data_IF_476488168682
#
_entry.id   IF_476488168682
#
_cell.length_a   1.000
_cell.length_b   1.000
_cell.length_c   1.000
_cell.angle_alpha   90.00
_cell.angle_beta   90.00
_cell.angle_gamma   90.00
#
_symmetry.space_group_name_H-M   'P 1'
#
loop_
_entity.id
_entity.type
_entity.pdbx_description
1 polymer ?
#
# COMPACT_ATOMS: atom_id res chain seq x y z
N UNK A 1 28.86 -2.75 22.18
CA UNK A 1 27.60 -3.40 20.75
C UNK A 1 27.32 -5.11 21.32
N UNK A 2 28.06 -5.65 21.25
CA UNK A 2 28.17 -7.43 21.36
C UNK A 2 26.74 -7.46 22.29
N UNK A 3 27.17 -6.89 23.55
CA UNK A 3 26.08 -7.59 24.96
C UNK A 3 24.32 -7.14 24.52
N UNK A 4 24.48 -5.83 24.12
CA UNK A 4 23.67 -4.98 24.05
C UNK A 4 22.81 -5.84 22.60
N UNK A 5 22.91 -6.15 22.10
CA UNK A 5 22.84 -7.21 20.88
C UNK A 5 22.01 -8.71 21.54
N UNK A 6 22.73 -9.26 22.58
CA UNK A 6 22.30 -10.36 23.06
C UNK A 6 21.39 -10.08 24.28
N UNK A 7 21.39 -8.85 24.64
CA UNK A 7 20.34 -8.62 25.62
C UNK A 7 18.95 -8.17 24.62
N UNK A 8 19.19 -7.67 23.32
CA UNK A 8 17.80 -7.66 22.64
C UNK A 8 17.17 -9.28 21.87
N UNK A 9 18.56 -9.69 21.52
CA UNK A 9 18.13 -11.00 21.01
C UNK A 9 17.59 -11.86 22.05
N UNK A 10 17.72 -11.69 23.36
CA UNK A 10 17.13 -12.21 24.48
C UNK A 10 15.37 -12.06 24.87
N UNK A 11 15.32 -11.47 24.49
CA UNK A 11 13.96 -11.06 24.59
C UNK A 11 12.74 -11.41 23.79
N UNK A 12 11.80 -11.94 24.83
CA UNK A 12 10.89 -13.34 24.50
C UNK A 12 10.34 -12.82 23.49
N UNK A 13 9.63 -11.59 23.10
CA UNK A 13 8.74 -10.67 22.43
C UNK A 13 9.54 -11.30 20.98
N UNK A 14 10.43 -11.49 20.51
CA UNK A 14 11.41 -11.97 19.20
C UNK A 14 11.64 -13.11 19.55
N UNK A 15 10.61 -13.90 19.95
CA UNK A 15 10.21 -15.70 19.52
C UNK A 15 10.00 -15.87 18.00
N UNK A 16 10.88 -15.12 17.21
CA UNK A 16 11.08 -15.69 15.80
C UNK A 16 12.22 -15.76 15.29
N UNK A 17 12.55 -16.33 14.09
CA UNK A 17 13.81 -16.54 13.29
C UNK A 17 13.55 -15.59 12.01
N UNK A 18 12.83 -15.58 11.28
CA UNK A 18 13.01 -14.69 10.46
C UNK A 18 12.14 -13.26 9.86
N UNK A 19 12.43 -12.53 9.44
CA UNK A 19 12.24 -11.52 9.51
C UNK A 19 11.67 -10.84 7.44
N UNK A 20 10.49 -10.62 7.71
CA UNK A 20 9.98 -9.89 6.27
C UNK A 20 10.14 -8.70 6.38
N UNK A 21 10.40 -8.30 5.12
CA UNK A 21 10.83 -6.58 4.79
C UNK A 21 10.79 -6.17 3.45
N UNK A 22 11.09 -5.31 2.94
CA UNK A 22 10.73 -4.47 1.63
C UNK A 22 12.69 -3.94 1.17
N UNK A 23 12.97 -3.85 0.39
CA UNK A 23 14.48 -3.32 0.00
C UNK A 23 14.40 -2.29 -1.47
N UNK A 24 13.80 -0.91 -1.22
CA UNK A 24 13.75 -0.73 -2.74
C UNK A 24 14.30 1.17 -2.91
N UNK A 25 14.36 1.52 -3.81
CA UNK A 25 15.06 2.90 -4.02
C UNK A 25 13.50 4.18 -3.85
N UNK A 26 13.38 4.85 -2.77
CA UNK A 26 12.16 5.41 -3.28
C UNK A 26 12.35 6.56 -4.18
N UNK A 27 10.91 6.83 -4.76
CA UNK A 27 10.60 7.48 -5.47
C UNK A 27 11.80 8.80 -6.16
N UNK A 28 11.62 9.43 -7.01
CA UNK A 28 12.46 10.43 -7.52
C UNK A 28 11.80 11.75 -6.86
N UNK A 29 10.81 11.90 -6.48
CA UNK A 29 9.87 12.72 -6.00
C UNK A 29 10.15 12.70 -4.46
N UNK A 30 11.04 13.82 -3.98
CA UNK A 30 11.53 13.23 -2.43
C UNK A 30 9.82 13.92 -1.70
N UNK A 31 8.81 15.20 -1.63
CA UNK A 31 7.94 15.70 -1.31
C UNK A 31 6.44 15.13 -1.01
N UNK A 32 5.87 15.11 -0.10
CA UNK A 32 4.53 14.00 0.61
C UNK A 32 3.78 13.43 0.16
N UNK A 33 3.42 14.51 -0.79
CA UNK A 33 2.35 14.10 -1.77
C UNK A 33 2.75 13.46 -3.34
N UNK A 34 4.19 13.20 -3.08
CA UNK A 34 4.39 12.43 -4.39
C UNK A 34 5.05 11.14 -3.90
N UNK A 35 5.18 10.58 -2.86
CA UNK A 35 5.82 9.54 -2.39
C UNK A 35 5.40 8.14 -3.04
N UNK A 36 4.00 7.90 -2.72
CA UNK A 36 3.14 6.73 -3.49
C UNK A 36 2.61 6.89 -5.29
N UNK A 37 3.27 7.38 -5.83
CA UNK A 37 2.94 7.24 -7.46
C UNK A 37 4.48 6.27 -8.07
N UNK A 38 3.45 5.68 -8.58
CA UNK A 38 4.22 4.12 -9.66
C UNK A 38 4.82 4.60 -10.77
N UNK A 39 4.29 5.70 -11.43
CA UNK A 39 5.40 6.11 -12.16
C UNK A 39 6.17 7.25 -12.14
N UNK A 40 6.68 7.75 -10.93
CA UNK A 40 7.48 7.98 -10.33
C UNK A 40 9.07 7.18 -9.86
N UNK A 41 8.54 6.05 -9.31
CA UNK A 41 9.39 4.84 -9.24
C UNK A 41 10.84 4.70 -9.96
N UNK A 42 11.53 3.93 -9.04
CA UNK A 42 12.75 3.77 -9.31
C UNK A 42 13.15 2.19 -9.47
N UNK A 43 13.88 1.37 -10.22
CA UNK A 43 13.61 0.24 -10.19
C UNK A 43 14.60 -0.29 -9.18
N UNK A 44 14.56 -1.50 -9.03
CA UNK A 44 15.33 -2.40 -7.86
C UNK A 44 14.64 -3.06 -6.65
N UNK A 45 15.14 -3.52 -5.63
CA UNK A 45 14.45 -3.99 -4.16
C UNK A 45 14.07 -5.24 -4.68
N UNK A 46 12.68 -5.66 -4.11
CA UNK A 46 11.92 -6.90 -3.75
C UNK A 46 11.73 -6.99 -2.28
N UNK A 47 11.01 -8.18 -2.45
CA UNK A 47 10.30 -8.40 -1.03
C UNK A 47 11.61 -9.76 -0.81
N UNK A 48 11.83 -10.10 0.92
CA UNK A 48 13.05 -10.10 1.65
C UNK A 48 12.52 -11.52 2.47
N UNK A 49 13.26 -12.24 2.56
CA UNK A 49 13.25 -12.78 3.85
C UNK A 49 14.77 -12.54 4.63
N UNK A 50 14.92 -12.53 5.87
CA UNK A 50 15.74 -12.50 7.12
C UNK A 50 15.99 -13.72 7.69
N UNK A 51 16.36 -14.80 6.92
CA UNK A 51 16.00 -16.33 8.05
C UNK A 51 17.58 -16.00 8.94
N UNK A 52 17.38 -16.95 10.20
CA UNK A 52 18.20 -17.62 11.41
C UNK A 52 19.11 -15.80 11.34
N UNK A 53 18.31 -14.59 11.44
CA UNK A 53 19.12 -13.39 12.11
C UNK A 53 19.50 -13.05 13.21
N UNK A 54 19.57 -14.05 13.84
CA UNK A 54 20.08 -13.83 15.48
C UNK A 54 21.45 -14.95 15.41
N UNK A 55 21.40 -15.95 14.40
CA UNK A 55 23.16 -16.49 14.43
C UNK A 55 24.23 -16.26 14.33
N UNK A 56 23.94 -15.08 14.03
CA UNK A 56 25.41 -14.44 13.57
C UNK A 56 25.90 -14.79 11.62
N UNK A 57 25.32 -15.51 11.20
CA UNK A 57 25.44 -16.04 9.43
C UNK A 57 23.94 -15.97 9.25
N UNK A 58 22.93 -14.74 8.80
CA UNK A 58 21.78 -14.75 8.52
C UNK A 58 21.80 -15.02 6.93
N UNK A 59 20.62 -15.36 6.61
CA UNK A 59 20.33 -16.24 5.22
C UNK A 59 19.23 -14.63 4.47
N UNK A 60 19.53 -14.44 3.65
CA UNK A 60 18.83 -13.71 2.38
C UNK A 60 18.08 -14.15 1.19
N UNK A 61 16.64 -14.14 1.39
CA UNK A 61 16.10 -14.97 0.68
C UNK A 61 14.77 -13.64 -0.34
N UNK A 62 15.08 -13.73 -1.58
CA UNK A 62 14.60 -12.81 -2.16
C UNK A 62 13.23 -13.69 -2.93
N UNK A 63 11.75 -13.22 -2.36
CA UNK A 63 11.12 -13.58 -3.18
C UNK A 63 10.40 -13.35 -3.99
N UNK A 64 11.10 -12.37 -4.94
CA UNK A 64 10.97 -11.78 -6.05
C UNK A 64 12.05 -11.28 -7.20
N UNK A 65 13.09 -12.41 -6.70
CA UNK A 65 13.75 -11.90 -7.47
C UNK A 65 13.51 -11.98 -9.25
N UNK A 66 12.93 -13.05 -9.44
CA UNK A 66 12.92 -13.35 -10.93
C UNK A 66 11.35 -12.13 -11.01
N UNK A 67 10.58 -11.33 -10.58
CA UNK A 67 10.13 -10.31 -11.17
C UNK A 67 10.89 -9.28 -11.99
N UNK A 68 10.18 -9.08 -13.01
CA UNK A 68 10.69 -7.81 -13.96
C UNK A 68 10.85 -6.57 -13.05
N UNK A 69 11.77 -5.82 -13.58
CA UNK A 69 12.41 -4.38 -12.62
C UNK A 69 10.76 -3.70 -12.41
N UNK A 70 10.72 -3.01 -10.98
CA UNK A 70 10.21 -1.91 -10.32
C UNK A 70 9.99 -1.75 -9.32
N UNK A 71 9.22 -1.06 -8.59
CA UNK A 71 9.15 -0.75 -7.09
C UNK A 71 8.50 -1.69 -6.23
N UNK A 72 8.67 -2.18 -4.98
CA UNK A 72 8.06 -2.78 -4.42
C UNK A 72 7.54 -1.57 -2.68
N UNK A 73 6.57 -2.02 -2.38
CA UNK A 73 6.03 -0.89 -1.31
C UNK A 73 5.33 -2.10 -0.09
N UNK A 74 5.47 -1.60 1.12
CA UNK A 74 4.76 -1.93 2.37
C UNK A 74 4.06 -3.07 2.90
N UNK A 75 5.16 -4.18 2.81
CA UNK A 75 4.76 -6.00 2.85
C UNK A 75 4.22 -5.48 4.50
N UNK A 76 3.01 -7.05 4.33
CA UNK A 76 2.35 -7.06 5.66
C UNK A 76 2.20 -8.32 6.01
N UNK A 77 2.29 -8.88 6.57
CA UNK A 77 2.06 -10.08 7.18
C UNK A 77 0.76 -10.82 7.56
N UNK A 78 0.09 -11.76 7.08
CA UNK A 78 -1.11 -12.51 7.76
C UNK A 78 -0.81 -12.76 9.28
N UNK A 79 -2.00 -12.25 9.55
CA UNK A 79 -2.12 -13.35 11.21
C UNK A 79 -1.86 -14.53 11.50
N UNK A 80 -1.96 -15.35 10.90
CA UNK A 80 -1.40 -16.72 10.82
C UNK A 80 0.47 -16.43 10.51
N UNK A 81 0.48 -15.57 9.52
CA UNK A 81 1.94 -15.68 9.30
C UNK A 81 1.78 -16.69 7.81
N UNK A 82 1.50 -16.47 6.91
CA UNK A 82 1.53 -17.87 6.58
C UNK A 82 1.04 -17.09 4.68
N UNK A 83 0.75 -15.58 4.22
CA UNK A 83 0.45 -15.18 3.05
C UNK A 83 1.31 -13.81 3.63
N UNK A 84 1.47 -12.93 2.73
CA UNK A 84 2.38 -11.36 2.39
C UNK A 84 1.41 -10.48 1.08
N UNK A 85 0.66 -9.30 2.10
CA UNK A 85 0.24 -8.52 0.92
C UNK A 85 1.51 -7.35 0.42
N UNK A 86 1.51 -7.09 -0.42
CA UNK A 86 2.35 -5.84 -1.19
C UNK A 86 1.79 -5.28 -1.83
N UNK A 87 2.47 -4.03 -2.51
CA UNK A 87 2.42 -3.12 -3.27
C UNK A 87 3.47 -2.95 -4.36
N UNK A 88 3.44 -3.12 -5.65
CA UNK A 88 4.57 -3.35 -6.76
C UNK A 88 3.81 -2.59 -7.92
N UNK A 89 4.88 -2.08 -8.50
CA UNK A 89 5.03 -1.45 -9.65
C UNK A 89 6.14 -1.57 -10.83
N UNK A 90 5.35 -2.16 -11.98
CA UNK A 90 6.82 -2.17 -12.94
C UNK A 90 7.02 -0.74 -13.39
N UNK A 91 8.96 -0.77 -13.69
CA UNK A 91 9.67 0.33 -13.67
C UNK A 91 9.55 0.59 -15.13
N UNK A 92 9.53 1.85 -15.57
CA UNK A 92 9.73 1.99 -17.05
C UNK A 92 10.51 3.15 -16.90
N UNK A 93 11.86 3.87 -17.78
CA UNK A 93 12.82 4.72 -17.78
C UNK A 93 11.72 5.58 -18.24
N UNK A 94 10.86 6.21 -19.48
CA UNK A 94 10.20 6.90 -20.03
C UNK A 94 9.16 7.66 -19.44
N UNK A 95 8.60 6.79 -18.43
CA UNK A 95 7.32 6.93 -17.93
C UNK A 95 7.38 8.43 -17.24
N UNK A 96 8.43 8.54 -16.38
CA UNK A 96 8.72 9.40 -15.95
C UNK A 96 8.73 11.03 -16.61
N UNK A 97 9.49 10.84 -17.50
CA UNK A 97 9.30 12.38 -18.77
C UNK A 97 7.61 12.25 -19.18
N UNK A 98 6.71 11.42 -19.41
CA UNK A 98 5.55 11.29 -19.26
C UNK A 98 4.52 12.39 -19.00
N UNK A 99 3.73 13.40 -19.96
CA UNK A 99 2.30 13.63 -19.19
C UNK A 99 1.42 12.80 -18.82
N UNK A 100 0.85 12.99 -17.03
CA UNK A 100 -0.14 12.06 -16.51
C UNK A 100 -1.39 12.22 -16.25
N UNK A 101 -2.10 13.36 -16.45
CA UNK A 101 -3.42 13.67 -16.26
C UNK A 101 -3.92 12.79 -17.33
N UNK A 102 -3.61 12.34 -18.44
CA UNK A 102 -4.22 11.35 -19.70
C UNK A 102 -4.02 10.09 -18.94
N UNK A 103 -4.27 9.28 -18.28
CA UNK A 103 -3.77 8.30 -17.51
C UNK A 103 -3.90 6.94 -18.87
N UNK A 104 -4.71 6.76 -19.35
CA UNK A 104 -5.13 5.79 -20.80
C UNK A 104 -3.79 5.94 -21.49
N UNK A 105 -2.84 6.91 -21.94
CA UNK A 105 -1.47 7.08 -22.23
C UNK A 105 -0.36 6.41 -21.49
N UNK A 106 -0.56 5.67 -20.24
CA UNK A 106 0.21 5.26 -19.10
C UNK A 106 0.04 3.83 -19.24
N UNK A 107 1.53 2.96 -19.11
CA UNK A 107 1.76 1.35 -18.65
C UNK A 107 0.50 1.24 -17.38
N UNK A 108 -0.29 0.38 -17.41
CA UNK A 108 -1.46 0.12 -16.28
C UNK A 108 -0.52 -0.34 -15.00
N UNK A 109 0.77 -1.29 -15.67
CA UNK A 109 1.87 -1.65 -14.74
C UNK A 109 2.82 -0.59 -14.12
N UNK A 110 2.34 0.47 -14.25
CA UNK A 110 3.57 1.95 -14.34
C UNK A 110 2.63 2.21 -12.53
N UNK A 111 2.08 1.49 -12.04
CA UNK A 111 1.00 2.13 -11.30
C UNK A 111 1.29 1.08 -10.10
N UNK A 112 0.97 1.04 -8.67
CA UNK A 112 1.28 0.24 -7.84
C UNK A 112 -0.41 -0.29 -7.93
N UNK A 113 -0.38 -1.84 -7.61
CA UNK A 113 -1.24 -2.63 -7.57
C UNK A 113 -0.87 -3.87 -6.25
N UNK A 114 -1.58 -4.22 -5.98
CA UNK A 114 -1.61 -4.99 -4.34
C UNK A 114 -1.80 -5.87 -5.15
N UNK A 115 -0.54 -6.72 -4.31
CA UNK A 115 -0.49 -8.12 -4.52
C UNK A 115 -0.34 -9.09 -3.44
N UNK A 116 -1.27 -10.61 -3.41
CA UNK A 116 -0.88 -11.27 -2.41
C UNK A 116 -0.23 -12.39 -2.69
N UNK A 117 0.60 -13.26 -1.60
CA UNK A 117 1.38 -14.12 -2.47
C UNK A 117 1.86 -14.85 -0.92
N UNK A 118 2.20 -16.54 -0.68
CA UNK A 118 2.50 -16.93 0.31
C UNK A 118 3.53 -16.75 0.88
N UNK A 119 4.20 -16.93 1.76
CA UNK A 119 5.55 -16.65 2.43
C UNK A 119 6.51 -17.17 1.82
N UNK A 120 6.38 -18.79 1.35
CA UNK A 120 7.19 -19.50 0.12
C UNK A 120 7.54 -19.20 -0.86
N UNK A 121 6.87 -17.86 -1.35
CA UNK A 121 6.52 -16.90 -2.37
C UNK A 121 6.35 -17.71 -3.97
N UNK A 122 4.80 -18.70 -3.24
CA UNK A 122 3.54 -19.19 -4.24
C UNK A 122 2.61 -18.69 -4.39
N UNK A 123 1.67 -19.31 -4.75
CA UNK A 123 0.05 -18.86 -4.84
C UNK A 123 -0.02 -17.17 -5.20
N UNK A 124 0.48 -16.58 -6.39
CA UNK A 124 0.69 -15.36 -6.17
C UNK A 124 -0.78 -14.82 -7.26
N UNK A 125 -1.18 -13.57 -6.42
CA UNK A 125 -2.66 -12.98 -6.67
C UNK A 125 -2.49 -11.57 -7.04
N UNK A 126 -2.90 -10.79 -8.44
CA UNK A 126 -3.07 -9.87 -7.85
C UNK A 126 -4.17 -9.72 -7.30
N UNK A 127 -4.45 -8.73 -6.47
CA UNK A 127 -6.02 -7.69 -6.04
C UNK A 127 -6.23 -6.96 -6.61
N UNK A 128 -5.80 -5.95 -7.07
CA UNK A 128 -6.11 -4.55 -7.99
C UNK A 128 -5.62 -3.96 -9.19
N UNK A 129 -6.31 -3.24 -10.05
CA UNK A 129 -6.20 -3.29 -11.29
C UNK A 129 -6.18 -2.30 -11.81
N UNK A 130 -6.14 -1.71 -12.72
CA UNK A 130 -6.40 -0.36 -13.42
C UNK A 130 -5.27 0.79 -13.04
N UNK A 131 -5.43 2.13 -13.58
CA UNK A 131 -4.04 3.00 -13.46
C UNK A 131 -4.53 3.79 -12.34
N UNK A 132 -4.79 2.74 -11.34
CA UNK A 132 -4.58 4.14 -10.03
C UNK A 132 -3.36 2.99 -9.49
N UNK A 133 -3.02 4.10 -8.43
CA UNK A 133 -1.95 3.76 -7.26
C UNK A 133 -2.48 3.16 -6.04
N UNK A 134 -2.51 1.82 -5.91
CA UNK A 134 -2.97 0.60 -5.06
C UNK A 134 -2.06 0.45 -4.10
N UNK A 135 -1.78 1.04 -2.43
CA UNK A 135 -0.74 0.67 -1.60
C UNK A 135 -1.06 0.79 -0.02
N UNK A 136 -0.32 0.17 0.83
CA UNK A 136 -0.40 0.05 2.01
C UNK A 136 -1.23 -0.87 2.44
N UNK A 137 -1.59 -1.92 1.64
CA UNK A 137 -2.75 -2.69 2.33
C UNK A 137 -2.46 -3.76 3.52
N UNK A 138 -3.55 -3.62 4.14
CA UNK A 138 -3.85 -4.10 6.29
C UNK A 138 -4.67 -5.16 5.82
N UNK A 139 -4.58 -6.75 6.46
CA UNK A 139 -5.69 -7.63 6.31
C UNK A 139 -6.70 -7.07 7.66
N UNK A 140 -7.97 -7.01 7.13
CA UNK A 140 -8.99 -6.94 8.55
C UNK A 140 -9.20 -7.85 9.34
N UNK A 141 -9.26 -8.53 10.33
CA UNK A 141 -9.63 -9.12 11.45
C UNK A 141 -11.47 -9.72 10.97
N UNK A 142 -11.25 -10.60 10.25
CA UNK A 142 -12.91 -11.17 9.71
C UNK A 142 -13.43 -11.81 11.31
N UNK A 143 -15.06 -11.09 11.61
CA UNK A 143 -15.42 -10.86 12.44
C UNK A 143 -15.51 -12.39 13.26
N UNK A 144 -16.05 -12.41 14.30
CA UNK A 144 -15.74 -13.23 15.48
C UNK A 144 -16.38 -14.90 15.36
N UNK A 145 -16.57 -15.26 13.93
CA UNK A 145 -17.19 -16.71 13.77
C UNK A 145 -17.02 -17.09 11.70
N UNK A 146 -15.98 -17.26 11.59
CA UNK A 146 -15.47 -18.53 10.67
C UNK A 146 -14.62 -18.49 10.32
N UNK A 147 -13.57 -19.80 10.23
CA UNK A 147 -12.74 -20.60 9.21
C UNK A 147 -11.80 -19.42 8.65
N UNK A 148 -10.78 -19.75 8.59
CA UNK A 148 -9.29 -19.61 8.34
C UNK A 148 -8.86 -18.24 8.10
N UNK A 149 -7.76 -17.77 8.51
CA UNK A 149 -7.36 -16.30 8.38
C UNK A 149 -6.88 -16.15 6.95
N UNK A 150 -7.41 -16.59 5.93
CA UNK A 150 -6.60 -16.64 4.10
C UNK A 150 -8.42 -16.01 3.85
N UNK A 151 -9.33 -15.39 5.01
CA UNK A 151 -10.34 -14.70 3.80
C UNK A 151 -10.92 -13.69 5.03
N UNK A 152 -9.68 -13.08 5.15
CA UNK A 152 -9.93 -10.98 6.13
C UNK A 152 -10.24 -10.19 4.31
N UNK A 153 -10.87 -9.38 4.58
CA UNK A 153 -11.59 -8.24 4.23
C UNK A 153 -10.20 -7.39 3.98
N UNK A 154 -9.47 -6.93 3.38
CA UNK A 154 -8.34 -6.01 2.86
C UNK A 154 -8.89 -4.38 2.84
N UNK A 155 -8.06 -3.43 3.95
CA UNK A 155 -7.77 -1.70 3.45
C UNK A 155 -6.79 -1.63 2.97
N UNK A 156 -6.79 -0.38 2.40
CA UNK A 156 -5.46 -0.11 1.66
C UNK A 156 -5.65 1.59 1.23
N UNK A 157 -4.36 2.11 0.77
CA UNK A 157 -4.66 3.57 0.25
C UNK A 157 -5.02 3.35 -1.17
N UNK A 158 -5.80 3.99 -1.89
CA UNK A 158 -6.22 4.20 -3.28
C UNK A 158 -6.34 5.95 -3.74
N UNK A 159 -5.18 6.13 -4.70
CA UNK A 159 -6.15 7.39 -5.37
C UNK A 159 -7.41 6.99 -6.78
N UNK A 160 -7.97 5.67 -6.34
CA UNK A 160 -9.40 5.62 -7.31
C UNK A 160 -10.67 5.86 -6.86
N UNK A 161 -10.65 6.88 -5.45
CA UNK A 161 -11.60 7.92 -5.22
C UNK A 161 -12.15 8.76 -6.27
N UNK A 162 -10.79 9.09 -6.75
CA UNK A 162 -11.04 10.43 -7.90
C UNK A 162 -11.81 11.74 -7.55
N UNK A 163 -12.67 11.61 -8.32
CA UNK A 163 -13.60 12.94 -8.28
C UNK A 163 -15.40 12.80 -7.84
N UNK A 164 -15.04 11.50 -7.19
CA UNK A 164 -16.54 11.03 -6.78
C UNK A 164 -16.68 11.92 -5.02
N UNK A 165 -17.66 12.80 -4.67
CA UNK A 165 -18.35 13.10 -3.48
C UNK A 165 -18.83 12.61 -2.82
N UNK A 166 -19.45 11.23 -2.87
CA UNK A 166 -20.16 10.26 -2.36
C UNK A 166 -19.60 8.86 -2.55
N UNK A 167 -19.34 8.42 -1.54
CA UNK A 167 -19.38 6.98 -1.36
C UNK A 167 -20.19 6.00 -1.75
N UNK A 168 -20.61 5.69 -3.24
CA UNK A 168 -21.33 4.89 -3.85
C UNK A 168 -21.05 3.44 -4.58
N UNK A 169 -21.44 2.51 -4.54
CA UNK A 169 -21.47 1.32 -5.63
C UNK A 169 -20.77 1.66 -6.80
N UNK A 170 -22.11 2.12 -7.16
CA UNK A 170 -21.96 2.31 -8.66
C UNK A 170 -20.71 3.26 -9.23
N UNK A 171 -20.05 4.14 -8.44
CA UNK A 171 -18.94 4.93 -8.44
C UNK A 171 -17.59 4.03 -8.82
N UNK A 172 -17.88 3.40 -7.66
CA UNK A 172 -16.64 2.27 -7.25
C UNK A 172 -16.54 1.53 -8.39
N UNK A 173 -17.68 0.80 -8.89
CA UNK A 173 -17.66 0.01 -10.08
C UNK A 173 -17.48 0.60 -11.75
N UNK A 174 -17.63 1.59 -11.85
CA UNK A 174 -17.35 2.66 -13.04
C UNK A 174 -15.93 2.67 -12.85
N UNK A 175 -14.99 2.42 -11.98
CA UNK A 175 -13.59 2.49 -11.58
C UNK A 175 -12.91 1.57 -12.37
N UNK A 176 -13.81 0.11 -12.18
CA UNK A 176 -13.13 -1.31 -12.64
C UNK A 176 -13.48 -1.38 -14.22
N UNK A 177 -14.13 -0.10 -14.77
CA UNK A 177 -14.64 -0.87 -15.96
C UNK A 177 -13.65 0.06 -16.94
N UNK A 178 -13.37 1.77 -16.48
CA UNK A 178 -12.79 3.02 -17.02
C UNK A 178 -11.59 3.29 -16.19
N UNK A 179 -10.82 3.66 -16.80
CA UNK A 179 -10.08 5.02 -16.34
C UNK A 179 -10.47 6.03 -16.02
N UNK A 180 -10.15 6.63 -14.96
CA UNK A 180 -11.29 7.50 -14.38
C UNK A 180 -10.52 8.80 -14.33
N UNK A 181 -10.65 10.11 -13.99
CA UNK A 181 -9.81 11.23 -13.63
C UNK A 181 -9.66 11.08 -11.83
N UNK A 182 -8.49 11.32 -11.57
CA UNK A 182 -8.08 11.76 -10.32
C UNK A 182 -8.23 12.54 -9.41
N UNK A 183 -8.57 13.18 -8.13
CA UNK A 183 -8.66 13.93 -7.47
C UNK A 183 -7.09 14.65 -7.11
N UNK A 184 -7.04 16.27 -6.95
CA UNK A 184 -5.65 16.59 -6.70
C UNK A 184 -5.85 17.29 -5.78
N UNK A 185 -4.58 17.37 -4.89
CA UNK A 185 -4.29 18.72 -4.23
C UNK A 185 -4.04 19.80 -4.19
N UNK A 186 -4.22 20.73 -3.53
CA UNK A 186 -4.92 22.03 -3.69
C UNK A 186 -3.78 22.69 -3.97
N UNK A 187 -2.66 22.58 -3.32
CA UNK A 187 -1.28 23.14 -2.91
C UNK A 187 -0.56 23.34 -3.76
N UNK A 188 -0.38 22.08 -4.97
CA UNK A 188 0.45 22.19 -6.41
C UNK A 188 0.08 21.08 -7.05
N UNK A 189 1.48 20.58 -7.85
CA UNK A 189 1.42 20.46 -9.37
C UNK A 189 1.19 20.77 -10.39
N UNK A 190 1.16 20.15 -11.72
CA UNK A 190 1.19 20.21 -13.03
C UNK A 190 0.51 19.18 -14.08
N UNK A 191 0.30 18.95 -15.19
CA UNK A 191 0.08 18.37 -15.84
C UNK A 191 1.24 16.74 -15.88
N UNK A 192 2.57 17.45 -15.99
CA UNK A 192 3.38 16.40 -15.65
C UNK A 192 3.94 15.93 -14.59
N UNK A 193 3.54 16.55 -13.66
CA UNK A 193 3.50 15.96 -11.97
C UNK A 193 2.71 16.40 -11.09
N UNK A 194 0.66 15.81 -11.71
CA UNK A 194 -0.09 15.52 -11.15
C UNK A 194 0.21 14.93 -9.32
N UNK A 195 -0.51 15.62 -8.23
CA UNK A 195 -0.15 15.24 -7.15
C UNK A 195 -1.37 14.50 -6.69
N UNK A 196 -2.23 13.41 -7.05
CA UNK A 196 -3.46 12.67 -6.95
C UNK A 196 -3.39 12.36 -5.49
N UNK A 197 -4.70 12.63 -5.22
CA UNK A 197 -5.04 12.10 -3.49
C UNK A 197 -5.29 10.42 -3.15
N UNK A 198 -4.59 10.02 -2.36
CA UNK A 198 -5.11 8.65 -2.37
C UNK A 198 -5.77 8.42 -0.37
N UNK A 199 -7.37 8.11 -0.59
CA UNK A 199 -8.17 7.86 0.58
C UNK A 199 -7.88 6.14 0.38
N UNK A 200 -8.01 5.94 1.91
CA UNK A 200 -8.89 4.49 2.27
C UNK A 200 -9.92 3.86 1.39
N UNK A 201 -9.66 3.19 0.94
CA UNK A 201 -10.52 1.89 0.25
C UNK A 201 -10.11 0.26 0.86
N UNK A 202 -11.46 -0.25 0.69
CA UNK A 202 -11.33 -1.44 1.11
C UNK A 202 -12.16 -2.78 -0.03
N UNK A 203 -11.58 -3.89 0.40
CA UNK A 203 -11.77 -4.47 -0.85
C UNK A 203 -11.90 -6.54 0.34
N UNK A 204 -12.91 -7.16 -0.25
CA UNK A 204 -12.95 -8.61 0.21
C UNK A 204 -11.37 -9.17 -0.11
N UNK A 205 -11.21 -10.55 0.83
CA UNK A 205 -9.37 -11.60 0.28
C UNK A 205 -9.40 -11.88 -1.17
N UNK A 206 -10.23 -11.69 -2.16
CA UNK A 206 -10.65 -12.34 -3.89
C UNK A 206 -9.98 -11.04 -4.39
N UNK A 207 -9.73 -9.55 -4.36
CA UNK A 207 -10.10 -8.63 -4.70
C UNK A 207 -11.58 -7.70 -5.26
N UNK A 208 -12.50 -8.37 -4.72
CA UNK A 208 -13.77 -8.39 -5.19
C UNK A 208 -14.51 -7.36 -4.13
N UNK A 209 -15.72 -6.85 -4.58
CA UNK A 209 -16.04 -5.46 -3.76
C UNK A 209 -15.48 -4.10 -3.12
N UNK A 210 -14.37 -4.16 -4.08
CA UNK A 210 -13.79 -2.74 -3.50
C UNK A 210 -15.11 -1.68 -3.40
N UNK A 211 -14.57 -0.93 -2.63
CA UNK A 211 -15.17 0.26 -1.91
C UNK A 211 -14.32 1.36 -1.55
N UNK A 212 -14.25 2.60 -1.42
CA UNK A 212 -13.64 3.54 -0.55
C UNK A 212 -14.36 3.79 0.66
N UNK A 213 -14.34 3.60 1.41
CA UNK A 213 -14.30 4.04 2.91
C UNK A 213 -14.16 5.62 3.56
N UNK A 214 -13.78 6.24 2.78
CA UNK A 214 -12.92 7.52 3.62
C UNK A 214 -13.66 8.62 2.23
N UNK A 215 -14.51 9.26 2.65
CA UNK A 215 -14.94 10.80 1.60
C UNK A 215 -14.13 12.02 1.87
N UNK A 216 -12.86 11.80 2.18
CA UNK A 216 -12.21 13.21 2.11
C UNK A 216 -11.47 13.36 1.47
N UNK A 217 -11.15 14.64 1.14
CA UNK A 217 -10.52 14.95 -0.63
C UNK A 217 -8.82 15.39 0.06
N UNK A 218 -8.13 15.22 1.36
CA UNK A 218 -6.98 15.03 1.41
C UNK A 218 -6.02 13.96 1.42
N UNK A 219 -5.14 13.66 1.67
CA UNK A 219 -4.19 12.69 1.64
C UNK A 219 -4.42 12.02 2.89
N UNK A 220 -3.68 10.61 3.33
CA UNK A 220 -4.35 9.85 4.05
C UNK A 220 -3.12 8.79 4.26
N UNK A 221 -2.77 8.61 5.09
CA UNK A 221 -1.39 7.52 4.84
C UNK A 221 -1.71 6.28 6.36
N UNK A 222 -0.28 5.19 5.97
CA UNK A 222 -0.27 4.71 7.16
C UNK A 222 -1.31 4.09 7.74
N UNK A 223 -2.57 3.37 7.23
CA UNK A 223 -3.43 2.73 8.25
C UNK A 223 -2.69 1.50 8.92
N UNK A 224 -3.13 0.93 9.88
CA UNK A 224 -2.70 0.21 10.94
C UNK A 224 -3.90 0.05 11.64
N UNK A 225 -4.63 -1.91 12.33
CA UNK A 225 -5.67 -2.01 12.51
C UNK A 225 -4.93 -2.10 14.12
N UNK A 226 -6.17 -1.59 15.09
CA UNK A 226 -5.98 -1.54 15.93
C UNK A 226 -6.45 -3.26 16.72
N UNK A 227 -6.03 -2.89 18.28
CA UNK A 227 -6.25 -4.48 19.08
C UNK A 227 -8.07 -4.80 18.76
N UNK A 228 -8.79 -3.43 18.95
CA UNK A 228 -10.32 -3.74 18.89
C UNK A 228 -10.85 -3.27 17.18
N UNK A 229 -10.16 -3.61 16.07
CA UNK A 229 -10.49 -3.96 15.22
C UNK A 229 -10.56 -2.87 14.38
N UNK A 230 -10.42 -1.24 14.72
CA UNK A 230 -10.60 -0.35 14.14
C UNK A 230 -9.38 0.17 13.45
N UNK A 231 -9.56 0.62 12.33
CA UNK A 231 -8.51 1.28 11.53
C UNK A 231 -8.17 2.39 12.32
N UNK A 232 -6.37 2.50 12.27
CA UNK A 232 -6.27 4.02 12.95
C UNK A 232 -4.80 4.51 11.42
N UNK A 233 -5.01 5.42 11.33
CA UNK A 233 -4.53 5.93 9.87
C UNK A 233 -4.25 7.49 9.83
N UNK A 234 -2.81 7.94 9.49
CA UNK A 234 -2.75 9.89 9.43
C UNK A 234 -3.32 10.37 8.45
N UNK A 235 -3.98 11.71 8.42
CA UNK A 235 -5.06 12.30 7.60
C UNK A 235 -4.55 13.89 7.23
N UNK A 236 -4.46 14.16 6.57
CA UNK A 236 -3.70 15.98 6.26
C UNK A 236 -4.81 16.50 6.46
N UNK A 237 -4.99 17.38 7.74
CA UNK A 237 -6.36 18.45 8.06
C UNK A 237 -5.94 19.78 6.74
N UNK A 238 -5.66 19.51 5.48
CA UNK A 238 -5.32 20.89 4.74
C UNK A 238 -6.67 21.30 4.27
N UNK A 239 -7.10 21.86 5.69
CA UNK A 239 -8.33 23.39 5.20
C UNK A 239 -8.20 24.19 6.07
N UNK A 240 -8.55 25.18 4.94
CA UNK A 240 -8.16 26.73 5.91
C UNK A 240 -6.73 26.61 6.98
N UNK A 241 -5.95 25.89 6.81
CA UNK A 241 -4.75 26.16 7.54
C UNK A 241 -3.16 25.63 6.71
N UNK A 242 -2.15 26.21 7.31
CA UNK A 242 -0.98 26.58 6.59
C UNK A 242 -0.80 24.59 5.99
N UNK A 243 -0.13 24.42 4.77
CA UNK A 243 0.03 23.23 4.41
C UNK A 243 0.74 22.35 4.99
N UNK A 244 2.05 22.91 5.38
CA UNK A 244 2.70 21.49 5.82
C UNK A 244 2.75 20.55 7.19
N UNK A 245 1.71 21.45 8.44
CA UNK A 245 2.32 20.88 9.39
C UNK A 245 1.11 19.59 10.20
N UNK A 246 -0.28 19.89 9.68
CA UNK A 246 -1.33 19.25 9.98
C UNK A 246 -1.72 17.82 9.76
N UNK A 247 -0.94 16.95 10.01
CA UNK A 247 -1.21 15.88 10.08
C UNK A 247 -1.82 14.90 11.38
N UNK A 248 -2.46 14.27 11.67
CA UNK A 248 -3.21 14.33 12.68
C UNK A 248 -3.36 12.46 12.77
N UNK A 249 -3.73 11.85 13.78
CA UNK A 249 -3.93 10.83 14.21
C UNK A 249 -5.58 10.84 14.38
N UNK A 250 -6.02 9.50 12.88
CA UNK A 250 -7.53 9.35 12.66
C UNK A 250 -7.78 7.99 13.00
N UNK A 251 -9.33 7.58 13.32
CA UNK A 251 -9.51 6.46 13.32
C UNK A 251 -11.24 6.00 12.55
N UNK A 252 -11.32 5.43 12.22
CA UNK A 252 -12.45 4.65 12.04
C UNK A 252 -12.66 3.13 11.69
N UNK A 253 -14.05 2.87 11.77
CA UNK A 253 -14.55 1.33 11.89
C UNK A 253 -13.94 0.70 10.50
N UNK A 254 -14.00 -0.74 10.01
CA UNK A 254 -14.09 -1.35 8.94
C UNK A 254 -14.70 -1.16 7.89
N UNK A 255 -15.79 -0.15 8.24
CA UNK A 255 -17.05 0.07 6.91
C UNK A 255 -16.81 1.92 6.80
N UNK A 256 -15.96 2.32 7.13
CA UNK A 256 -15.77 3.84 6.91
C UNK A 256 -16.41 4.81 8.39
N UNK A 257 -17.64 4.01 8.99
CA UNK A 257 -18.19 5.16 10.14
C UNK A 257 -17.15 5.39 11.52
#
# INVERSE_FOLDING_TARGET
RRVVREMVFANPLLDFDTILFVKRAPGTLPHISDQYYGWWSRPGGGIYLLEDYKSGTPRLNCLTENWPEGSFLRPELSYDGRNILFAYCRYYPHVAGMEKVDKDKLPEDAFYHIFEMTIDGTDLRQLTHGRYDDFDARYLPSGPRRAAHSNCDIVFLSTRKGQFVQMRKAATASTNQATLPDSYVRCGGDNKRPCAVFTLHAMDSNGKNLRPISAFENFEWTPSIAHDGRIIYARWDYIDRYNDYFMSLWSTNQDGS
#
